data_IF_008917049716
#
_entry.id   IF_008917049716
#
_cell.length_a   1.000
_cell.length_b   1.000
_cell.length_c   1.000
_cell.angle_alpha   90.00
_cell.angle_beta   90.00
_cell.angle_gamma   90.00
#
_symmetry.space_group_name_H-M   'P 1'
#
loop_
_entity.id
_entity.type
_entity.pdbx_description
1 polymer ?
#
# COMPACT_ATOMS: atom_id res chain seq x y z
N UNK A 1 9.93 -19.79 15.73
CA UNK A 1 8.35 -20.45 15.80
C UNK A 1 8.08 -20.43 14.01
N UNK A 2 7.48 -21.87 14.27
CA UNK A 2 6.64 -21.66 12.38
C UNK A 2 5.43 -21.14 12.66
N UNK A 3 5.01 -20.35 11.84
CA UNK A 3 3.55 -19.89 11.22
C UNK A 3 3.47 -20.01 10.13
N UNK A 4 2.29 -20.01 9.60
CA UNK A 4 1.46 -20.33 8.65
C UNK A 4 0.54 -19.14 8.21
N UNK A 5 0.44 -18.50 7.28
CA UNK A 5 0.26 -17.44 6.53
C UNK A 5 -0.84 -17.31 5.02
N UNK A 6 -1.26 -16.08 4.88
CA UNK A 6 -1.44 -16.73 3.18
C UNK A 6 -1.36 -15.49 2.58
N UNK A 7 0.06 -15.18 2.20
CA UNK A 7 0.78 -14.33 1.22
C UNK A 7 0.20 -13.87 -0.38
N UNK A 8 -0.50 -13.22 -0.75
CA UNK A 8 -0.43 -12.62 -1.96
C UNK A 8 -1.15 -13.96 -2.57
N UNK A 9 -2.97 -14.76 -1.56
CA UNK A 9 -3.21 -15.72 -1.52
C UNK A 9 -2.22 -16.79 -1.74
N UNK A 10 -1.42 -17.18 -1.61
CA UNK A 10 -0.57 -17.94 -1.79
C UNK A 10 -0.41 -18.60 -0.31
N UNK A 11 -0.55 -19.99 0.12
CA UNK A 11 -0.38 -20.72 1.72
C UNK A 11 1.75 -20.42 1.67
N UNK A 12 2.10 -19.84 2.43
CA UNK A 12 3.50 -19.83 3.37
C UNK A 12 3.39 -20.25 4.49
N UNK A 13 4.68 -21.05 4.51
CA UNK A 13 4.45 -21.62 6.29
C UNK A 13 6.68 -21.05 6.38
N UNK A 14 6.85 -20.60 7.30
CA UNK A 14 7.81 -19.66 7.53
C UNK A 14 8.42 -19.85 9.27
N UNK A 15 9.70 -20.45 9.35
CA UNK A 15 9.97 -20.36 11.07
C UNK A 15 10.73 -18.81 10.95
N UNK A 16 10.54 -18.44 11.87
CA UNK A 16 10.64 -16.94 12.53
C UNK A 16 10.84 -16.89 13.84
N UNK A 17 12.05 -15.97 14.30
CA UNK A 17 12.36 -15.43 15.43
C UNK A 17 11.34 -14.60 16.28
N UNK A 18 11.23 -14.35 17.56
CA UNK A 18 9.89 -13.71 18.56
C UNK A 18 9.88 -12.32 18.59
N UNK A 19 11.00 -11.71 17.65
CA UNK A 19 11.45 -10.51 17.54
C UNK A 19 11.44 -10.17 15.83
N UNK A 20 10.64 -10.90 15.05
CA UNK A 20 10.85 -11.20 13.65
C UNK A 20 9.65 -9.90 13.12
N UNK A 21 10.23 -8.92 12.74
CA UNK A 21 8.91 -7.95 11.67
C UNK A 21 8.29 -8.76 10.55
N UNK A 22 7.19 -8.43 10.31
CA UNK A 22 6.46 -8.53 9.16
C UNK A 22 6.95 -8.21 7.72
N UNK A 23 7.50 -7.00 7.96
CA UNK A 23 8.60 -6.45 6.99
C UNK A 23 9.38 -7.25 6.57
N UNK A 24 9.93 -8.03 7.29
CA UNK A 24 11.17 -8.93 6.99
C UNK A 24 11.07 -9.90 6.63
N UNK A 25 9.92 -10.78 7.17
CA UNK A 25 9.05 -11.85 6.27
C UNK A 25 8.80 -11.11 5.33
N UNK A 26 8.13 -10.55 4.75
CA UNK A 26 7.63 -10.40 3.57
C UNK A 26 8.53 -10.14 2.53
N UNK A 27 9.51 -9.55 2.71
CA UNK A 27 10.55 -9.07 1.90
C UNK A 27 11.67 -10.79 1.75
N UNK A 28 11.47 -11.45 2.75
CA UNK A 28 12.48 -12.49 2.54
C UNK A 28 11.71 -13.48 1.53
N UNK A 29 10.10 -13.68 1.43
CA UNK A 29 9.21 -13.97 0.65
C UNK A 29 9.37 -13.12 -0.71
N UNK A 30 10.10 -12.61 -1.04
CA UNK A 30 10.16 -11.91 -2.59
C UNK A 30 9.60 -10.89 -2.51
N UNK A 31 8.78 -10.48 -1.47
CA UNK A 31 7.52 -9.40 -1.77
C UNK A 31 8.54 -7.92 -1.56
N UNK A 32 9.27 -7.37 -2.64
CA UNK A 32 10.22 -6.42 -2.65
C UNK A 32 9.52 -5.03 -2.89
N UNK A 33 8.34 -4.74 -3.29
CA UNK A 33 7.62 -3.37 -3.10
C UNK A 33 7.74 -3.32 -1.80
N UNK A 34 7.71 -4.29 -0.68
CA UNK A 34 7.43 -3.41 0.91
C UNK A 34 8.79 -2.73 0.88
N UNK A 35 8.88 -1.42 0.99
CA UNK A 35 10.14 -0.72 1.35
C UNK A 35 10.44 -0.83 3.05
N UNK A 36 11.65 -0.93 3.36
CA UNK A 36 12.36 -0.18 4.47
C UNK A 36 12.53 1.20 4.32
N UNK A 37 12.51 2.31 4.19
CA UNK A 37 12.71 3.84 4.34
C UNK A 37 12.61 4.79 5.57
N UNK A 38 12.14 4.19 6.55
CA UNK A 38 12.85 5.01 7.94
C UNK A 38 12.91 3.85 9.25
N UNK A 39 13.40 4.52 10.37
CA UNK A 39 13.29 3.61 11.76
C UNK A 39 12.34 3.93 12.53
N UNK A 40 11.20 4.70 12.39
CA UNK A 40 10.69 5.38 13.26
C UNK A 40 9.20 5.28 12.94
N UNK A 41 8.95 4.09 12.02
CA UNK A 41 7.50 3.83 11.73
C UNK A 41 6.60 4.94 11.56
N UNK A 42 6.87 5.94 10.27
CA UNK A 42 6.64 7.15 9.90
C UNK A 42 6.00 7.62 8.36
N UNK A 43 6.99 6.75 7.80
CA UNK A 43 7.13 7.08 6.04
C UNK A 43 6.42 6.60 5.21
N UNK A 44 5.20 5.47 5.91
CA UNK A 44 4.47 4.55 5.08
C UNK A 44 4.71 4.00 3.85
N UNK A 45 6.18 3.59 3.94
CA UNK A 45 6.50 2.96 2.59
C UNK A 45 6.39 1.30 2.93
N UNK A 46 6.34 0.56 4.24
CA UNK A 46 6.22 -0.47 4.71
C UNK A 46 5.09 -1.31 4.69
N UNK A 47 3.77 -0.39 4.07
CA UNK A 47 2.84 -0.51 3.89
C UNK A 47 1.85 -1.78 3.63
N UNK A 48 1.16 -2.68 3.95
CA UNK A 48 0.96 -3.67 3.67
C UNK A 48 -0.34 -3.93 3.88
N UNK A 49 -1.67 -4.86 3.46
CA UNK A 49 -2.97 -5.48 4.45
C UNK A 49 -2.70 -6.33 4.67
N UNK A 50 -3.26 -6.38 6.25
CA UNK A 50 -3.25 -7.46 7.26
C UNK A 50 -4.77 -7.44 6.93
N UNK A 51 -5.27 -8.91 6.98
CA UNK A 51 -6.48 -8.81 6.55
C UNK A 51 -7.46 -7.94 6.18
N UNK A 52 -6.97 -7.44 5.06
CA UNK A 52 -7.87 -6.39 4.39
C UNK A 52 -7.48 -4.91 4.78
N UNK A 53 -7.14 -4.69 6.09
CA UNK A 53 -6.77 -3.23 6.56
C UNK A 53 -5.16 -2.91 6.62
N UNK A 54 -4.67 -1.54 6.28
CA UNK A 54 -3.82 -1.32 6.06
C UNK A 54 -2.63 -1.22 7.41
N UNK A 55 -1.46 -1.47 7.26
CA UNK A 55 -0.61 -1.88 8.67
C UNK A 55 0.62 -1.29 8.07
N UNK A 56 1.64 -0.86 9.02
CA UNK A 56 2.63 -0.62 8.58
C UNK A 56 3.51 -1.87 9.84
N UNK A 57 4.02 -2.61 8.47
CA UNK A 57 4.42 -3.96 9.04
C UNK A 57 5.93 -3.96 9.41
N UNK A 58 7.01 -2.91 9.29
CA UNK A 58 7.97 -2.54 10.49
C UNK A 58 7.41 -2.20 11.88
N UNK A 59 6.38 -2.29 11.94
CA UNK A 59 5.56 -2.02 13.58
C UNK A 59 4.94 -3.56 13.68
N UNK A 60 4.72 -4.68 13.02
CA UNK A 60 4.17 -5.66 13.19
C UNK A 60 4.65 -7.05 13.44
N UNK A 61 4.61 -7.57 14.54
CA UNK A 61 5.56 -8.97 14.28
C UNK A 61 4.84 -10.03 13.41
N UNK A 62 6.05 -10.94 13.36
CA UNK A 62 5.79 -11.65 12.03
C UNK A 62 4.36 -12.45 12.58
N UNK A 63 5.00 -13.35 14.24
CA UNK A 63 4.21 -14.03 14.73
C UNK A 63 2.54 -13.66 14.98
N UNK A 64 2.08 -12.31 14.54
CA UNK A 64 0.65 -12.01 14.87
C UNK A 64 0.23 -12.02 13.50
N UNK A 65 0.81 -12.54 12.38
CA UNK A 65 0.57 -12.50 11.22
C UNK A 65 0.03 -14.11 10.77
N UNK A 66 0.45 -14.97 11.82
CA UNK A 66 0.09 -16.57 11.93
C UNK A 66 -1.48 -17.06 11.88
N UNK A 67 -1.97 -17.44 10.67
CA UNK A 67 -3.28 -18.20 10.22
C UNK A 67 -3.68 -16.71 9.30
N UNK A 68 -3.48 -15.48 9.23
CA UNK A 68 -3.86 -14.69 8.67
C UNK A 68 -3.43 -14.46 7.33
N UNK A 69 -4.45 -13.28 6.17
CA UNK A 69 -3.95 -13.05 5.14
C UNK A 69 -3.36 -11.82 4.92
N UNK A 70 -2.10 -11.84 4.26
CA UNK A 70 -1.31 -10.63 4.11
C UNK A 70 -1.09 -10.53 2.59
N UNK A 71 -1.71 -8.70 2.31
CA UNK A 71 -1.25 -8.75 0.59
C UNK A 71 -0.28 -7.61 0.99
N UNK A 72 0.13 -7.76 -0.07
CA UNK A 72 0.80 -6.67 -0.86
C UNK A 72 1.05 -6.06 -2.09
N UNK A 73 1.81 -5.37 -2.64
CA UNK A 73 1.56 -4.77 -4.11
C UNK A 73 1.57 -5.81 -5.16
N UNK A 74 2.74 -6.70 -5.12
CA UNK A 74 2.55 -8.07 -5.86
C UNK A 74 1.19 -8.64 -5.91
N UNK A 75 0.33 -8.62 -4.84
CA UNK A 75 -1.17 -9.13 -5.02
C UNK A 75 -2.04 -8.27 -5.37
N UNK A 76 -1.76 -7.24 -5.66
CA UNK A 76 -2.83 -5.88 -6.49
C UNK A 76 -2.17 -6.06 -7.63
N UNK A 77 -1.49 -6.42 -7.95
CA UNK A 77 -1.08 -5.61 -9.23
C UNK A 77 -1.96 -5.08 -11.00
N UNK A 78 -3.18 -5.56 -10.49
CA UNK A 78 -4.51 -4.89 -11.88
C UNK A 78 -4.60 -3.78 -10.87
N UNK A 79 -5.19 -3.64 -9.63
CA UNK A 79 -6.09 -2.45 -9.51
C UNK A 79 -4.33 -1.19 -9.19
N UNK A 80 -3.32 -1.88 -9.01
CA UNK A 80 -2.49 -1.11 -8.77
C UNK A 80 -2.17 -0.30 -9.79
N UNK A 81 -2.06 -0.87 -10.98
CA UNK A 81 -1.96 -0.25 -12.56
C UNK A 81 -2.77 0.41 -13.22
N UNK A 82 -3.80 -0.03 -12.75
CA UNK A 82 -5.28 1.12 -12.99
C UNK A 82 -5.19 2.37 -12.55
N UNK A 83 -4.86 2.37 -11.39
CA UNK A 83 -4.64 3.85 -10.23
C UNK A 83 -3.10 4.50 -10.45
N UNK A 84 -2.16 3.82 -11.04
CA UNK A 84 -0.50 4.60 -11.47
C UNK A 84 -0.19 4.42 -12.45
N UNK A 85 -1.53 4.10 -13.30
CA UNK A 85 -1.17 5.34 -14.35
C UNK A 85 -2.27 6.47 -14.45
N UNK A 86 -2.87 7.00 -13.60
CA UNK A 86 -2.85 8.50 -13.33
C UNK A 86 -1.86 9.29 -12.32
N UNK A 87 -1.53 8.45 -11.80
CA UNK A 87 -0.40 9.15 -10.68
C UNK A 87 1.08 9.26 -11.61
N UNK A 88 1.14 7.97 -12.90
CA UNK A 88 2.25 8.83 -14.21
C UNK A 88 2.10 9.54 -15.05
N UNK A 89 0.88 10.01 -15.17
CA UNK A 89 0.17 11.13 -16.16
C UNK A 89 0.47 12.12 -16.20
N UNK A 90 0.68 12.48 -13.85
CA UNK A 90 0.34 14.10 -13.78
C UNK A 90 2.20 13.98 -13.43
N UNK A 91 3.01 13.60 -14.35
CA UNK A 91 4.66 13.18 -13.75
C UNK A 91 4.72 13.08 -12.47
N UNK A 92 4.05 12.45 -11.47
CA UNK A 92 4.35 12.59 -10.05
C UNK A 92 5.12 11.26 -9.99
N UNK A 93 5.31 10.47 -11.10
CA UNK A 93 6.92 9.79 -10.78
C UNK A 93 8.37 10.01 -11.06
N UNK A 94 9.11 10.06 -9.77
CA UNK A 94 10.34 10.21 -10.36
C UNK A 94 11.59 8.95 -9.80
N UNK A 95 11.59 8.81 -8.64
CA UNK A 95 12.82 7.79 -8.46
C UNK A 95 11.73 6.53 -7.73
N UNK A 96 10.53 6.66 -7.46
CA UNK A 96 9.66 5.33 -7.73
C UNK A 96 9.67 4.57 -5.91
N UNK A 97 10.84 5.27 -5.31
CA UNK A 97 11.20 4.16 -4.39
C UNK A 97 9.62 4.93 -2.88
N UNK A 98 8.80 5.25 -3.39
CA UNK A 98 7.50 6.04 -2.24
C UNK A 98 6.83 5.04 -2.79
N UNK A 99 6.52 4.88 -4.18
CA UNK A 99 5.54 4.55 -4.73
C UNK A 99 4.15 3.42 -4.44
N UNK A 100 4.83 1.81 -3.89
CA UNK A 100 4.83 1.00 -3.51
C UNK A 100 3.47 1.23 -2.20
N UNK A 101 4.13 2.14 -1.41
CA UNK A 101 3.33 2.01 -0.20
C UNK A 101 3.02 3.19 -0.17
N UNK A 102 2.78 4.43 -1.24
CA UNK A 102 1.56 5.27 -1.75
C UNK A 102 0.29 5.09 -2.66
N UNK A 103 0.29 3.79 -3.13
CA UNK A 103 -0.61 3.14 -3.55
C UNK A 103 -1.37 2.48 -3.21
N UNK A 104 -0.55 1.22 -1.78
CA UNK A 104 -1.23 0.51 -1.35
C UNK A 104 -2.00 1.34 -0.13
N UNK A 105 -1.87 2.53 0.27
CA UNK A 105 -2.33 3.72 1.14
C UNK A 105 -3.66 3.87 0.16
N UNK A 106 -3.55 4.10 -0.76
CA UNK A 106 -4.37 5.12 -1.73
C UNK A 106 -5.69 3.85 -1.77
N UNK A 107 -4.77 3.10 -2.31
CA UNK A 107 -6.01 1.71 -2.57
C UNK A 107 -6.93 1.39 -1.15
N UNK A 108 -6.07 1.45 0.28
CA UNK A 108 -7.15 1.84 0.95
C UNK A 108 -8.01 2.53 1.43
N UNK A 109 -7.85 3.82 1.16
CA UNK A 109 -8.48 4.94 1.18
C UNK A 109 -9.60 5.13 -0.04
N UNK A 110 -9.36 4.38 -1.02
CA UNK A 110 -10.43 4.46 -1.87
C UNK A 110 -11.77 3.11 -1.36
N UNK A 111 -11.14 2.16 -0.69
CA UNK A 111 -11.94 1.08 -0.07
C UNK A 111 -12.53 1.39 1.47
N UNK A 112 -12.20 2.36 1.67
CA UNK A 112 -12.97 2.83 2.96
C UNK A 112 -13.80 4.20 2.85
N UNK A 113 -13.56 5.19 1.81
CA UNK A 113 -14.38 6.14 1.46
C UNK A 113 -14.56 6.23 -0.24
N UNK A 114 -15.80 5.94 -0.98
CA UNK A 114 -15.82 5.68 -1.98
C UNK A 114 -15.67 6.92 -2.75
N UNK A 115 -15.83 8.28 -2.46
CA UNK A 115 -15.35 9.84 -2.66
C UNK A 115 -14.97 10.65 -2.04
N UNK A 116 -13.56 10.62 -1.21
CA UNK A 116 -13.03 11.33 -0.44
C UNK A 116 -13.06 12.62 -1.06
N UNK A 117 -12.95 13.44 0.20
CA UNK A 117 -12.20 15.01 -0.37
C UNK A 117 -11.04 15.67 -0.14
N UNK A 118 -10.77 16.52 -0.95
CA UNK A 118 -8.91 16.86 -1.06
C UNK A 118 -8.45 16.73 0.41
N UNK A 119 -9.12 17.31 1.32
CA UNK A 119 -8.71 17.31 2.74
C UNK A 119 -8.47 15.92 3.50
N UNK A 120 -9.74 14.85 3.48
CA UNK A 120 -9.35 13.53 3.43
C UNK A 120 -8.57 12.71 2.73
N UNK A 121 -7.98 13.33 1.87
CA UNK A 121 -7.03 12.57 1.21
C UNK A 121 -5.46 13.07 1.62
N UNK A 122 -5.65 14.65 1.91
CA UNK A 122 -4.04 14.95 2.45
C UNK A 122 -4.08 14.34 3.54
N UNK A 123 -5.03 14.38 4.37
CA UNK A 123 -5.17 13.84 5.67
C UNK A 123 -4.63 12.11 6.30
N UNK A 124 -5.36 11.42 5.13
CA UNK A 124 -4.94 9.85 5.07
C UNK A 124 -3.71 9.74 4.84
N UNK A 125 -3.33 10.16 3.69
CA UNK A 125 -2.30 10.10 2.94
C UNK A 125 -0.80 10.77 3.70
N UNK A 126 -0.71 11.72 4.69
CA UNK A 126 0.02 12.64 5.11
C UNK A 126 1.53 11.62 6.43
N UNK A 127 0.94 10.19 6.28
CA UNK A 127 1.84 9.53 7.11
C UNK A 127 2.79 8.84 5.73
N UNK A 128 2.50 9.51 4.62
CA UNK A 128 3.08 8.57 3.35
C UNK A 128 4.62 9.77 2.49
N UNK A 129 5.69 9.38 3.09
CA UNK A 129 6.39 10.31 2.73
C UNK A 129 7.30 10.32 1.43
N UNK A 130 7.52 11.53 0.65
CA UNK A 130 8.33 11.41 -0.34
C UNK A 130 8.85 12.38 -0.56
N UNK A 131 10.17 12.26 -0.94
CA UNK A 131 10.91 12.70 -1.09
C UNK A 131 11.29 13.81 -2.72
N UNK A 132 10.87 13.80 -3.32
CA UNK A 132 10.89 13.82 -4.85
C UNK A 132 9.87 14.79 -5.03
N UNK A 133 8.43 14.53 -5.22
CA UNK A 133 7.59 14.70 -6.12
C UNK A 133 6.53 16.24 -5.36
N UNK A 134 6.87 16.25 -4.04
CA UNK A 134 6.21 17.43 -3.57
C UNK A 134 4.83 17.42 -3.62
N UNK A 135 3.98 16.13 -3.62
CA UNK A 135 2.89 15.80 -2.62
C UNK A 135 1.35 16.34 -4.16
N UNK A 136 1.92 17.22 -4.88
CA UNK A 136 0.72 17.86 -5.64
C UNK A 136 0.28 17.28 -6.80
N UNK A 137 1.31 16.18 -7.35
CA UNK A 137 0.78 15.60 -8.96
C UNK A 137 0.61 14.31 -8.33
N UNK A 138 0.97 13.77 -7.12
CA UNK A 138 0.04 12.60 -6.21
C UNK A 138 -1.43 13.03 -6.00
N UNK A 139 -1.52 14.11 -5.17
CA UNK A 139 -3.17 14.70 -4.85
C UNK A 139 -3.70 14.76 -6.68
N UNK A 140 -3.14 15.47 -7.80
CA UNK A 140 -4.00 15.18 -8.61
C UNK A 140 -4.19 13.81 -9.22
N UNK A 141 -3.72 12.68 -9.21
CA UNK A 141 -3.71 11.97 -9.97
C UNK A 141 -4.66 11.04 -9.21
N UNK A 142 -4.79 11.45 -8.14
CA UNK A 142 -6.08 10.74 -7.60
C UNK A 142 -7.37 11.04 -7.38
N UNK A 143 -7.17 12.76 -7.43
CA UNK A 143 -8.44 13.02 -8.03
C UNK A 143 -9.13 13.00 -9.28
N UNK A 144 -8.12 13.12 -9.87
CA UNK A 144 -8.40 12.48 -11.56
C UNK A 144 -9.02 11.06 -11.59
N UNK A 145 -8.15 10.27 -11.01
CA UNK A 145 -8.96 8.53 -10.68
C UNK A 145 -10.07 8.69 -10.11
N UNK A 146 -10.66 9.47 -9.07
CA UNK A 146 -11.59 9.42 -8.23
C UNK A 146 -13.17 9.72 -9.37
N UNK A 147 -12.76 11.06 -10.09
CA UNK A 147 -13.02 11.14 -11.35
C UNK A 147 -13.91 10.66 -12.40
N UNK A 148 -12.63 9.68 -13.17
CA UNK A 148 -13.02 9.05 -14.03
C UNK A 148 -13.58 7.37 -13.19
N UNK A 149 -13.20 7.24 -12.21
CA UNK A 149 -14.70 6.49 -11.66
C UNK A 149 -15.49 6.61 -11.49
N UNK A 150 -15.90 8.07 -10.98
CA UNK A 150 -17.29 7.91 -11.20
C UNK A 150 -17.99 8.12 -12.56
N UNK A 151 -17.69 8.49 -13.23
CA UNK A 151 -17.87 8.61 -14.69
C UNK A 151 -18.36 7.46 -15.49
N UNK A 152 -17.06 6.36 -14.74
CA UNK A 152 -17.33 5.04 -15.60
C UNK A 152 -18.93 4.18 -14.87
N UNK A 153 -18.87 4.67 -13.18
CA UNK A 153 -19.74 4.14 -12.42
C UNK A 153 -21.48 4.90 -12.89
N UNK A 154 -21.17 5.81 -13.51
CA UNK A 154 -22.45 6.71 -14.05
C UNK A 154 -23.09 5.98 -15.78
N UNK A 155 -21.65 5.55 -16.31
CA UNK A 155 -22.30 5.10 -17.84
C UNK A 155 -22.53 3.45 -17.87
N UNK A 156 -22.16 2.70 -16.49
CA UNK A 156 -22.64 1.12 -16.27
C UNK A 156 -24.25 1.30 -15.96
N UNK A 157 -24.78 2.66 -15.13
CA UNK A 157 -26.46 2.46 -15.01
C UNK A 157 -27.29 2.96 -15.98
#
# INVERSE_FOLDING_TARGET
>A
MQINLILNGTKVSADVAADTLLLDLVRSQGCASVKRGCETSNCGLCTVFLEDKPVLSCSVLAARADGKRVTTLEGLQEEAAEFGAFIADQGAEQCGFCNPGFIMNALALFREKEYPTEEEIKEYLSGNLCRCSGYEGQLRGILNFLDWKKQKEAAAE
#
